data_IF_835266909494
#
_entry.id   IF_835266909494
#
_cell.length_a   1.000
_cell.length_b   1.000
_cell.length_c   1.000
_cell.angle_alpha   90.00
_cell.angle_beta   90.00
_cell.angle_gamma   90.00
#
_symmetry.space_group_name_H-M   'P 1'
#
loop_
_entity.id
_entity.type
_entity.pdbx_description
1 polymer ?
#
# COMPACT_ATOMS: atom_id res chain seq x y z
N UNK A 1 -4.53 -22.84 8.49
CA UNK A 1 -5.47 -22.76 7.81
C UNK A 1 -6.54 -22.33 8.73
N UNK A 2 -7.20 -23.50 9.18
CA UNK A 2 -8.17 -23.54 10.13
C UNK A 2 -8.70 -22.60 11.09
N UNK A 3 -7.40 -21.72 11.83
CA UNK A 3 -7.81 -20.22 12.71
C UNK A 3 -8.05 -19.13 11.83
N UNK A 4 -8.59 -19.41 10.71
CA UNK A 4 -9.19 -18.02 9.73
C UNK A 4 -10.58 -18.19 10.07
N UNK A 5 -10.81 -17.19 10.64
CA UNK A 5 -12.17 -17.19 11.13
C UNK A 5 -13.45 -16.56 9.92
N UNK A 6 -13.19 -16.41 8.70
CA UNK A 6 -13.79 -16.22 7.93
C UNK A 6 -13.07 -15.88 6.35
N UNK A 7 -13.71 -15.65 5.25
CA UNK A 7 -13.46 -15.52 3.98
C UNK A 7 -12.40 -13.81 4.10
N UNK A 8 -11.14 -13.81 3.11
CA UNK A 8 -10.33 -12.78 2.93
C UNK A 8 -11.30 -11.89 2.40
N UNK A 9 -11.17 -10.16 3.08
CA UNK A 9 -12.44 -9.01 2.90
C UNK A 9 -12.61 -8.95 1.47
N UNK A 10 -11.63 -8.65 0.82
CA UNK A 10 -11.86 -8.47 -0.90
C UNK A 10 -12.57 -9.44 -2.09
N UNK A 11 -12.06 -10.61 -1.42
CA UNK A 11 -13.27 -11.73 -2.26
C UNK A 11 -14.55 -11.80 -2.07
N UNK A 12 -14.79 -11.61 -0.80
CA UNK A 12 -16.21 -11.72 -0.28
C UNK A 12 -16.92 -10.03 -0.65
N UNK A 13 -16.27 -8.94 -1.03
CA UNK A 13 -16.61 -7.90 -1.65
C UNK A 13 -16.75 -8.05 -2.88
N UNK A 14 -15.70 -8.49 -3.77
CA UNK A 14 -15.93 -8.86 -5.25
C UNK A 14 -16.87 -10.03 -5.51
N UNK A 15 -17.55 -11.37 -4.58
CA UNK A 15 -18.47 -11.65 -4.55
C UNK A 15 -19.80 -11.37 -4.82
N UNK A 16 -19.75 -10.05 -3.85
CA UNK A 16 -21.14 -9.07 -3.65
C UNK A 16 -20.95 -8.50 -5.13
N UNK A 17 -20.01 -7.47 -5.78
CA UNK A 17 -19.99 -6.99 -6.72
C UNK A 17 -20.13 -7.98 -8.06
N UNK A 18 -20.25 -9.19 -8.19
CA UNK A 18 -20.73 -10.06 -8.96
C UNK A 18 -21.95 -10.31 -8.76
N UNK A 19 -22.71 -11.06 -7.85
CA UNK A 19 -24.14 -11.23 -7.68
C UNK A 19 -24.98 -9.91 -7.87
N UNK A 20 -24.31 -8.72 -7.57
CA UNK A 20 -25.09 -7.26 -7.86
C UNK A 20 -25.47 -7.43 -9.11
N UNK A 21 -24.03 -7.31 -9.77
CA UNK A 21 -23.75 -7.25 -11.32
C UNK A 21 -24.84 -8.13 -11.95
N UNK A 22 -24.95 -9.49 -11.47
CA UNK A 22 -25.94 -10.35 -12.06
C UNK A 22 -27.39 -10.10 -11.85
N UNK A 23 -27.76 -9.71 -11.14
CA UNK A 23 -28.95 -8.79 -10.36
C UNK A 23 -29.01 -7.75 -10.75
N UNK A 24 -28.59 -7.11 -11.65
CA UNK A 24 -29.19 -5.53 -12.11
C UNK A 24 -27.63 -5.57 -13.50
N UNK A 25 -28.24 -6.10 -14.31
CA UNK A 25 -27.13 -5.96 -15.57
C UNK A 25 -27.20 -4.92 -16.48
N UNK A 26 -28.06 -4.06 -16.27
CA UNK A 26 -28.38 -2.73 -16.89
C UNK A 26 -27.69 -1.76 -15.96
N UNK A 27 -27.19 -2.16 -14.59
CA UNK A 27 -26.59 -1.21 -13.35
C UNK A 27 -25.34 -0.67 -14.17
N UNK A 28 -25.31 1.01 -13.64
CA UNK A 28 -24.23 1.11 -13.99
C UNK A 28 -23.26 1.04 -12.78
N UNK A 29 -22.69 0.52 -12.78
CA UNK A 29 -21.97 0.59 -11.14
C UNK A 29 -20.56 1.18 -10.96
N UNK A 30 -20.50 1.64 -9.84
CA UNK A 30 -18.72 2.16 -9.40
C UNK A 30 -18.74 2.12 -8.64
N UNK A 31 -16.85 1.31 -8.49
CA UNK A 31 -16.24 0.43 -7.77
C UNK A 31 -15.91 1.62 -6.95
N UNK A 32 -15.95 2.02 -6.02
CA UNK A 32 -14.98 2.61 -4.74
C UNK A 32 -14.49 2.01 -3.49
N UNK A 33 -14.80 0.66 -3.86
CA UNK A 33 -14.23 -0.33 -3.11
C UNK A 33 -12.57 -1.12 -2.71
N UNK A 34 -12.19 -1.93 -3.52
CA UNK A 34 -11.09 -2.12 -3.94
C UNK A 34 -9.99 -1.43 -3.92
N UNK A 35 -9.04 -1.12 -3.59
CA UNK A 35 -8.01 -0.07 -3.78
C UNK A 35 -6.99 -0.32 -5.08
N UNK A 36 -7.64 -0.32 -6.16
CA UNK A 36 -6.94 -0.74 -7.72
C UNK A 36 -7.59 0.58 -8.62
N UNK A 37 -6.19 0.92 -8.78
CA UNK A 37 -5.81 2.24 -10.06
C UNK A 37 -6.63 2.08 -11.58
N UNK A 38 -7.47 3.17 -11.66
CA UNK A 38 -8.25 3.09 -12.78
C UNK A 38 -7.44 4.17 -14.04
N UNK A 39 -6.33 5.12 -13.51
CA UNK A 39 -5.65 5.63 -14.77
C UNK A 39 -4.16 4.88 -15.19
N UNK A 40 -4.37 5.38 -16.38
CA UNK A 40 -3.25 4.16 -16.99
C UNK A 40 -1.77 4.21 -16.53
N UNK A 41 -1.02 3.18 -16.66
CA UNK A 41 0.41 3.94 -17.11
C UNK A 41 1.05 5.01 -18.19
N UNK A 42 1.93 6.15 -17.53
CA UNK A 42 2.60 7.03 -18.34
C UNK A 42 3.53 6.02 -19.30
N UNK A 43 3.12 7.04 -20.84
CA UNK A 43 3.85 6.17 -21.89
C UNK A 43 5.44 5.91 -21.47
N UNK A 44 5.85 6.84 -21.09
CA UNK A 44 7.52 6.67 -20.41
C UNK A 44 7.59 5.32 -19.63
N UNK A 45 7.13 4.98 -19.00
CA UNK A 45 6.72 3.71 -17.69
C UNK A 45 6.54 2.41 -18.92
N UNK A 46 5.64 2.52 -19.44
CA UNK A 46 4.48 1.91 -20.33
C UNK A 46 5.90 1.48 -22.01
N UNK A 47 6.40 2.15 -22.69
CA UNK A 47 7.30 2.34 -23.95
C UNK A 47 8.57 1.29 -23.30
N UNK A 48 9.35 2.03 -21.92
CA UNK A 48 10.19 1.39 -21.23
C UNK A 48 10.26 -0.04 -21.37
N UNK A 49 8.95 -0.17 -20.70
CA UNK A 49 9.02 -2.42 -20.29
C UNK A 49 8.44 -2.54 -21.59
N UNK A 50 8.53 -1.96 -22.37
CA UNK A 50 8.08 -2.22 -23.84
C UNK A 50 9.52 -2.74 -24.60
N UNK A 51 10.30 -1.80 -24.80
CA UNK A 51 11.27 -1.90 -25.66
C UNK A 51 12.33 -2.79 -24.77
N UNK A 52 12.09 -3.11 -23.34
CA UNK A 52 13.00 -4.24 -22.64
C UNK A 52 12.44 -5.56 -23.04
N UNK A 53 11.36 -5.88 -23.18
CA UNK A 53 10.65 -6.73 -23.30
C UNK A 53 11.11 -7.19 -25.14
N UNK A 54 11.00 -6.49 -26.18
CA UNK A 54 11.97 -6.66 -27.07
C UNK A 54 13.15 -7.04 -27.08
N UNK A 55 13.84 -6.32 -26.30
CA UNK A 55 15.23 -6.71 -26.32
C UNK A 55 15.38 -8.00 -25.55
N UNK A 56 14.64 -8.68 -24.92
CA UNK A 56 14.70 -10.18 -24.55
C UNK A 56 14.81 -10.76 -25.88
N UNK A 57 14.29 -10.83 -27.02
CA UNK A 57 14.47 -11.30 -28.45
C UNK A 57 15.51 -11.72 -29.20
N UNK A 58 16.65 -10.61 -28.56
CA UNK A 58 17.93 -10.68 -29.38
C UNK A 58 19.03 -11.29 -28.24
N UNK A 59 20.19 -11.91 -29.00
CA UNK A 59 21.21 -12.21 -28.41
C UNK A 59 21.99 -11.41 -27.36
N UNK A 60 21.97 -9.87 -27.89
CA UNK A 60 22.60 -8.83 -26.88
C UNK A 60 21.95 -8.39 -25.66
N UNK A 61 20.41 -8.30 -26.33
CA UNK A 61 19.54 -8.13 -25.18
C UNK A 61 19.03 -8.73 -24.22
N UNK A 62 19.14 -10.69 -24.46
CA UNK A 62 18.62 -11.84 -23.53
C UNK A 62 19.39 -11.67 -22.16
N UNK A 63 18.86 -11.66 -21.02
CA UNK A 63 19.18 -12.01 -19.58
C UNK A 63 18.57 -12.97 -19.21
N UNK A 64 18.91 -14.03 -18.81
CA UNK A 64 18.05 -14.89 -18.12
C UNK A 64 18.01 -14.49 -16.27
N UNK A 65 18.17 -15.54 -15.54
CA UNK A 65 18.00 -14.60 -13.74
C UNK A 65 19.05 -13.27 -13.69
N UNK A 66 18.02 -12.81 -12.95
CA UNK A 66 18.85 -11.34 -12.08
C UNK A 66 19.00 -12.17 -10.95
N UNK A 67 19.86 -11.15 -10.14
CA UNK A 67 19.88 -11.29 -8.61
C UNK A 67 19.06 -11.44 -8.03
N UNK A 68 18.31 -12.08 -6.96
CA UNK A 68 17.45 -12.13 -6.04
C UNK A 68 16.74 -10.84 -5.50
N UNK A 69 17.75 -9.90 -4.90
CA UNK A 69 17.40 -9.11 -4.37
C UNK A 69 17.55 -7.93 -5.27
N UNK A 70 17.48 -7.85 -6.55
CA UNK A 70 17.30 -7.15 -7.49
C UNK A 70 18.11 -6.61 -7.84
N UNK A 71 17.90 -5.29 -9.45
CA UNK A 71 19.14 -5.23 -10.05
C UNK A 71 19.64 -4.04 -9.18
N UNK A 72 20.94 -3.78 -9.30
CA UNK A 72 22.01 -2.75 -8.43
C UNK A 72 21.41 -1.35 -9.05
N UNK A 73 21.53 -0.98 -9.97
CA UNK A 73 20.96 0.20 -10.29
C UNK A 73 19.60 0.60 -9.85
N UNK A 74 18.70 -0.44 -10.02
CA UNK A 74 17.13 -0.09 -9.76
C UNK A 74 17.23 0.13 -8.06
N UNK A 75 18.19 -1.08 -6.77
CA UNK A 75 18.04 -0.61 -6.02
C UNK A 75 18.95 0.57 -5.18
N UNK A 76 20.10 0.96 -6.03
CA UNK A 76 20.94 2.67 -5.86
C UNK A 76 20.12 4.02 -6.22
N UNK A 77 18.74 3.79 -7.24
CA UNK A 77 18.02 5.20 -7.83
C UNK A 77 16.84 4.73 -6.11
N UNK A 78 16.61 3.53 -6.18
CA UNK A 78 15.49 4.08 -4.59
C UNK A 78 16.54 4.37 -3.38
N UNK A 79 17.35 3.98 -3.26
CA UNK A 79 18.66 4.58 -2.13
C UNK A 79 18.33 6.07 -2.23
N UNK A 80 18.64 6.68 -3.17
CA UNK A 80 18.99 7.71 -3.82
C UNK A 80 17.90 9.08 -3.90
N UNK A 81 16.61 8.57 -4.16
CA UNK A 81 15.17 9.05 -4.45
C UNK A 81 14.45 8.77 -2.96
N UNK A 82 14.71 7.98 -2.32
CA UNK A 82 13.98 8.23 -0.81
C UNK A 82 14.48 8.19 0.27
N UNK A 83 15.41 7.67 -0.05
CA UNK A 83 16.42 7.41 1.47
C UNK A 83 17.59 8.34 1.41
N UNK A 84 17.81 9.23 0.51
CA UNK A 84 19.21 10.15 0.71
C UNK A 84 20.15 10.47 2.14
N UNK A 85 18.49 11.17 2.48
CA UNK A 85 19.50 12.11 3.36
C UNK A 85 18.96 11.03 5.13
N UNK A 86 19.08 10.15 4.92
CA UNK A 86 19.12 8.87 6.23
C UNK A 86 20.12 8.06 5.69
N UNK A 87 20.92 7.74 4.66
CA UNK A 87 21.88 7.12 4.27
C UNK A 87 22.04 5.47 4.36
N UNK A 88 21.00 5.43 3.81
CA UNK A 88 20.67 3.63 3.22
C UNK A 88 21.33 3.43 2.21
N UNK A 89 21.90 2.31 2.26
CA UNK A 89 22.78 1.58 0.80
C UNK A 89 22.16 1.06 0.42
N UNK A 90 22.40 0.84 -1.22
CA UNK A 90 22.06 -0.13 -2.53
C UNK A 90 22.09 -1.33 -1.77
N UNK A 91 22.73 -1.79 -0.80
CA UNK A 91 22.91 -3.01 -0.40
C UNK A 91 21.95 -3.49 0.55
N UNK A 92 20.99 -2.81 1.75
CA UNK A 92 19.91 -2.51 2.45
C UNK A 92 18.76 -2.91 1.69
N UNK A 93 18.61 -2.32 0.15
CA UNK A 93 17.39 -2.45 -0.36
C UNK A 93 16.82 -3.77 -0.46
N UNK A 94 15.50 -4.55 -1.15
CA UNK A 94 15.41 -5.76 -1.92
C UNK A 94 14.29 -5.47 -2.50
N UNK A 95 14.46 -5.56 -3.67
CA UNK A 95 13.42 -5.47 -4.92
C UNK A 95 12.32 -6.08 -4.75
N UNK A 96 11.23 -6.54 -4.99
CA UNK A 96 9.95 -7.13 -4.76
C UNK A 96 8.91 -7.75 -5.55
N UNK A 97 8.57 -8.22 -5.92
CA UNK A 97 7.08 -8.68 -6.69
C UNK A 97 6.20 -7.93 -5.94
N UNK A 98 6.27 -6.98 -5.29
CA UNK A 98 5.63 -6.18 -3.97
C UNK A 98 5.43 -6.61 -2.69
N UNK A 99 4.77 -5.75 -1.87
CA UNK A 99 4.82 -5.86 -0.90
C UNK A 99 3.92 -6.68 0.05
N UNK A 100 2.81 -7.26 -0.40
CA UNK A 100 1.85 -8.46 -0.30
C UNK A 100 2.41 -9.86 0.20
N UNK A 101 4.10 -9.75 -0.89
CA UNK A 101 4.62 -10.87 -0.61
C UNK A 101 5.57 -10.78 -0.23
N UNK A 102 6.22 -9.39 0.21
CA UNK A 102 6.95 -9.20 1.71
C UNK A 102 6.45 -9.57 3.26
N UNK A 103 5.65 -8.74 3.00
CA UNK A 103 4.98 -9.38 4.93
C UNK A 103 4.54 -10.85 4.33
N UNK A 104 4.68 -11.66 3.91
CA UNK A 104 4.74 -13.00 3.84
C UNK A 104 6.28 -13.53 4.07
N UNK A 105 6.98 -13.09 3.30
CA UNK A 105 8.45 -13.24 3.26
C UNK A 105 8.75 -12.91 4.66
N UNK A 106 8.71 -12.05 5.17
CA UNK A 106 8.88 -11.32 6.83
C UNK A 106 8.53 -12.35 7.71
N UNK A 107 6.96 -12.34 7.70
CA UNK A 107 6.77 -13.23 8.41
C UNK A 107 6.99 -15.03 8.76
N UNK A 108 7.50 -15.59 7.41
CA UNK A 108 8.36 -16.80 7.32
C UNK A 108 9.94 -16.71 8.01
N UNK A 109 10.32 -15.43 8.09
CA UNK A 109 11.66 -15.15 8.75
C UNK A 109 11.36 -14.63 9.52
N UNK A 110 10.25 -14.00 10.64
CA UNK A 110 10.12 -14.04 11.98
C UNK A 110 9.63 -15.41 12.52
N UNK A 111 8.94 -16.44 12.09
CA UNK A 111 8.14 -17.75 12.42
C UNK A 111 7.55 -17.51 13.25
N UNK A 112 6.95 -18.77 14.08
CA UNK A 112 6.00 -18.80 14.38
C UNK A 112 6.04 -18.83 16.11
N UNK A 113 7.07 -17.97 16.51
CA UNK A 113 7.38 -17.83 18.00
C UNK A 113 7.53 -16.43 18.15
N UNK A 114 7.11 -15.67 17.58
CA UNK A 114 6.92 -14.42 18.11
C UNK A 114 5.54 -13.48 18.41
N UNK A 115 5.50 -12.73 18.94
CA UNK A 115 4.10 -11.93 19.44
C UNK A 115 4.25 -10.55 18.33
N UNK A 116 3.04 -10.52 17.93
CA UNK A 116 2.83 -8.93 16.72
C UNK A 116 1.99 -8.16 17.66
N UNK A 117 1.89 -7.02 17.40
CA UNK A 117 1.17 -5.92 18.24
C UNK A 117 1.04 -4.48 17.15
N UNK A 118 -0.11 -4.09 16.80
CA UNK A 118 -0.67 -3.69 15.40
C UNK A 118 -1.74 -2.46 16.31
N UNK A 119 -2.21 -1.91 14.87
CA UNK A 119 -3.14 -0.80 14.98
C UNK A 119 -4.14 -1.61 14.94
N UNK A 120 -5.54 -1.13 15.26
CA UNK A 120 -7.01 -1.52 15.05
C UNK A 120 -8.19 -0.75 14.70
N UNK A 121 -8.79 -0.22 13.76
CA UNK A 121 -8.72 -0.93 12.42
C UNK A 121 -7.16 -1.53 11.60
N UNK A 122 -6.94 -2.61 11.06
CA UNK A 122 -6.25 -2.62 10.08
C UNK A 122 -6.36 -3.44 8.57
N UNK A 123 -5.64 -2.42 7.50
CA UNK A 123 -6.23 -3.56 6.09
C UNK A 123 -5.82 -5.17 6.20
N UNK A 124 -6.51 -5.93 5.54
CA UNK A 124 -6.68 -7.41 5.89
C UNK A 124 -5.86 -8.31 5.81
N UNK A 125 -5.05 -8.34 4.55
CA UNK A 125 -3.32 -8.82 4.96
C UNK A 125 -2.62 -8.98 6.37
N UNK A 126 -3.42 -7.91 6.56
CA UNK A 126 -2.45 -7.32 8.19
C UNK A 126 -3.55 -7.57 9.00
N UNK A 127 -4.73 -8.17 8.73
CA UNK A 127 -6.25 -8.52 9.63
C UNK A 127 -5.49 -9.88 9.71
N UNK A 128 -4.84 -10.84 8.88
CA UNK A 128 -3.97 -11.66 8.84
C UNK A 128 -2.58 -11.58 9.35
N UNK A 129 -2.69 -10.28 10.28
CA UNK A 129 -1.00 -10.07 10.63
C UNK A 129 -1.08 -8.22 11.50
N UNK A 130 -0.77 -7.44 11.33
CA UNK A 130 -1.86 -6.32 11.44
C UNK A 130 -1.68 -4.67 11.27
N UNK A 131 -1.99 -3.77 10.16
CA UNK A 131 -2.18 -2.07 10.09
C UNK A 131 -2.75 -1.63 9.68
N UNK A 132 -3.27 -0.27 9.79
CA UNK A 132 -3.90 0.73 8.86
C UNK A 132 -5.24 1.17 9.31
N UNK A 133 -5.63 2.75 9.68
CA UNK A 133 -6.27 3.60 9.40
C UNK A 133 -6.47 4.86 8.57
N UNK A 134 -5.41 4.88 8.08
CA UNK A 134 -5.74 5.76 7.00
C UNK A 134 -4.98 7.25 7.19
N UNK A 135 -4.64 7.43 8.44
CA UNK A 135 -3.71 8.60 9.12
C UNK A 135 -2.67 8.44 8.92
N UNK A 136 -1.51 9.46 8.01
CA UNK A 136 -0.09 9.66 8.21
C UNK A 136 0.09 9.63 9.71
N UNK A 137 1.14 9.11 10.44
CA UNK A 137 1.81 9.61 11.79
C UNK A 137 2.93 10.55 12.02
N UNK A 138 2.51 11.96 12.55
CA UNK A 138 3.42 12.69 13.16
C UNK A 138 4.83 12.28 13.31
N UNK A 139 5.81 13.01 13.19
CA UNK A 139 7.04 12.58 13.70
C UNK A 139 7.26 12.70 15.63
N UNK A 140 6.52 13.60 16.00
CA UNK A 140 6.42 13.12 17.45
C UNK A 140 5.76 11.57 17.57
N UNK A 141 4.75 11.75 17.28
CA UNK A 141 4.14 9.58 17.50
C UNK A 141 4.91 8.75 16.92
N UNK A 142 5.73 9.05 15.84
CA UNK A 142 6.87 8.17 15.55
C UNK A 142 8.12 7.88 16.07
N UNK A 143 8.73 9.23 16.72
CA UNK A 143 9.59 9.28 18.14
C UNK A 143 8.94 8.26 19.13
N UNK A 144 7.90 8.75 19.30
CA UNK A 144 7.18 8.22 20.85
C UNK A 144 7.24 6.23 20.58
N UNK A 145 6.84 5.78 19.11
CA UNK A 145 7.08 4.62 18.88
C UNK A 145 7.94 4.13 18.63
N UNK A 146 9.24 4.70 17.58
CA UNK A 146 10.91 4.18 17.91
C UNK A 146 11.32 4.29 19.57
N UNK A 147 10.94 4.52 20.43
CA UNK A 147 11.11 4.96 21.94
C UNK A 147 10.54 3.50 22.60
N UNK A 148 9.15 3.52 22.04
CA UNK A 148 8.86 2.21 22.47
C UNK A 148 9.32 0.89 22.41
N UNK A 149 9.37 0.64 21.24
CA UNK A 149 9.95 -0.39 20.22
C UNK A 149 11.54 -0.74 20.84
N UNK A 150 12.19 0.69 21.21
CA UNK A 150 13.90 0.63 21.46
C UNK A 150 13.55 0.30 22.81
N UNK A 151 12.93 0.23 23.92
CA UNK A 151 12.38 0.42 25.81
C UNK A 151 12.14 -1.17 25.40
N UNK A 152 11.93 -1.85 24.58
CA UNK A 152 10.63 -3.44 24.75
C UNK A 152 11.73 -4.23 23.50
N UNK A 153 12.15 -4.07 22.73
CA UNK A 153 13.59 -4.57 21.97
C UNK A 153 12.61 -5.12 20.64
N UNK A 154 11.45 -4.28 20.82
CA UNK A 154 10.52 -4.70 19.68
C UNK A 154 10.85 -4.47 18.27
N UNK A 155 10.75 -5.17 16.82
CA UNK A 155 10.99 -5.03 15.57
C UNK A 155 9.69 -4.13 14.90
N UNK A 156 9.45 -3.02 13.82
CA UNK A 156 8.73 -2.10 13.86
C UNK A 156 8.98 -2.44 12.40
N UNK A 157 7.93 -2.97 12.12
CA UNK A 157 7.45 -3.22 10.52
C UNK A 157 6.75 -2.09 10.25
N UNK A 158 7.46 -1.08 9.48
CA UNK A 158 6.71 0.10 8.67
C UNK A 158 6.20 -0.27 7.18
N UNK A 159 4.98 -0.37 6.75
CA UNK A 159 4.82 -0.06 5.75
C UNK A 159 4.45 1.43 5.26
N UNK A 160 4.96 2.25 4.14
CA UNK A 160 4.86 3.43 3.27
C UNK A 160 4.00 3.35 2.66
N UNK A 161 2.96 2.32 1.54
CA UNK A 161 3.00 2.35 0.81
C UNK A 161 1.87 3.06 0.00
N UNK A 162 1.24 4.57 0.83
CA UNK A 162 0.73 5.53 0.71
C UNK A 162 1.29 7.07 0.72
N UNK A 163 3.07 6.78 1.48
CA UNK A 163 3.75 7.74 1.38
C UNK A 163 4.07 9.48 0.51
N UNK A 164 3.79 8.77 -0.73
CA UNK A 164 3.68 9.68 -1.67
C UNK A 164 1.95 10.45 -2.08
N UNK A 165 1.17 10.06 -0.76
CA UNK A 165 -0.03 10.53 -0.47
C UNK A 165 0.38 12.25 0.17
N UNK A 166 0.97 11.91 1.16
CA UNK A 166 1.22 12.81 2.04
C UNK A 166 1.51 14.19 1.77
N UNK A 167 0.66 14.93 2.45
CA UNK A 167 0.75 16.27 1.78
C UNK A 167 0.92 17.34 3.16
N UNK A 168 1.23 17.41 4.09
CA UNK A 168 1.97 17.71 5.35
C UNK A 168 3.38 17.27 5.92
N UNK A 169 4.04 18.00 6.90
CA UNK A 169 5.52 17.61 7.67
C UNK A 169 5.50 16.06 8.29
N UNK A 170 4.39 15.35 7.92
CA UNK A 170 4.65 14.09 8.29
C UNK A 170 5.80 12.88 7.79
N UNK A 171 6.34 12.51 8.15
CA UNK A 171 7.53 12.01 8.07
C UNK A 171 6.87 10.93 6.48
N UNK A 172 7.51 10.78 5.91
CA UNK A 172 7.60 9.69 4.92
C UNK A 172 7.89 8.32 5.55
N UNK A 173 8.99 8.43 5.53
CA UNK A 173 9.88 7.09 6.02
C UNK A 173 9.83 7.06 7.37
N UNK A 174 10.17 6.00 8.41
CA UNK A 174 10.59 5.94 9.53
C UNK A 174 11.92 5.87 9.77
N UNK A 175 12.90 6.35 8.68
CA UNK A 175 14.21 6.32 8.99
C UNK A 175 14.49 8.03 9.09
N UNK A 176 13.40 8.75 9.01
CA UNK A 176 13.82 10.00 9.61
C UNK A 176 13.59 10.67 10.79
N UNK A 177 13.40 9.30 11.46
CA UNK A 177 13.59 9.63 13.32
C UNK A 177 14.82 9.44 13.52
N UNK A 178 15.16 10.46 14.72
CA UNK A 178 16.80 10.47 14.58
C UNK A 178 16.81 9.13 16.14
N UNK A 179 18.11 9.09 16.37
CA UNK A 179 18.24 8.19 17.46
C UNK A 179 18.67 6.87 17.09
N UNK A 180 19.10 6.65 15.91
CA UNK A 180 19.44 4.94 15.32
C UNK A 180 20.74 4.75 15.42
N UNK A 181 21.23 5.29 15.09
CA UNK A 181 22.75 4.89 14.95
C UNK A 181 23.23 3.75 15.95
N UNK A 182 22.67 3.45 17.25
CA UNK A 182 22.89 2.55 18.33
C UNK A 182 21.67 1.56 18.63
N UNK A 183 21.21 0.43 18.23
CA UNK A 183 20.47 -0.89 18.29
C UNK A 183 19.40 -0.52 18.07
N UNK A 184 19.24 -1.40 16.35
CA UNK A 184 18.01 -2.04 16.20
C UNK A 184 16.73 -1.56 15.47
N UNK A 185 15.82 -2.40 15.05
CA UNK A 185 14.49 -2.55 15.19
C UNK A 185 13.55 -1.51 14.15
N UNK A 186 14.12 -1.81 12.45
CA UNK A 186 13.29 -1.00 11.51
C UNK A 186 13.30 -2.22 9.92
N UNK A 187 12.23 -2.21 9.99
CA UNK A 187 11.79 -2.88 8.36
C UNK A 187 11.55 -1.50 7.61
N UNK A 188 11.75 -0.96 6.66
CA UNK A 188 10.64 -0.23 6.12
C UNK A 188 10.12 -1.07 4.68
N UNK A 189 9.18 -0.90 4.23
CA UNK A 189 8.22 -1.62 3.41
C UNK A 189 7.48 -0.65 2.58
N UNK A 190 8.09 -0.33 1.45
CA UNK A 190 7.85 0.58 0.48
C UNK A 190 7.21 0.15 -0.95
N UNK A 191 6.17 1.21 -1.20
CA UNK A 191 4.39 0.15 -2.36
C UNK A 191 4.53 1.42 -2.94
N UNK A 192 4.33 1.18 -4.22
CA UNK A 192 3.33 1.84 -5.18
C UNK A 192 3.68 3.56 -5.18
N UNK A 193 5.07 3.96 -5.59
CA UNK A 193 4.63 4.64 -6.78
C UNK A 193 3.39 3.91 -7.90
N UNK A 194 2.36 5.13 -8.35
CA UNK A 194 1.26 4.94 -8.67
C UNK A 194 1.14 3.24 -9.98
N UNK A 195 2.28 3.75 -10.54
CA UNK A 195 2.30 2.84 -11.56
C UNK A 195 2.54 1.64 -11.16
N UNK A 196 3.71 1.33 -10.17
CA UNK A 196 4.15 -0.25 -9.69
C UNK A 196 3.00 -1.23 -9.09
N UNK A 197 1.80 -1.01 -8.90
CA UNK A 197 0.86 -1.75 -8.73
C UNK A 197 0.60 -2.79 -9.87
N UNK A 198 0.32 -2.38 -11.33
CA UNK A 198 0.14 -2.59 -12.61
C UNK A 198 0.93 -3.83 -12.39
N UNK A 199 2.52 -3.63 -12.63
CA UNK A 199 3.28 -4.12 -13.37
C UNK A 199 4.52 -5.28 -12.06
N UNK A 200 3.60 -5.23 -10.86
CA UNK A 200 4.11 -5.65 -9.78
C UNK A 200 5.49 -5.67 -9.34
N UNK A 201 5.62 -4.21 -8.64
CA UNK A 201 6.91 -4.10 -8.21
C UNK A 201 6.47 -3.01 -7.15
N UNK A 202 7.41 -3.88 -5.79
CA UNK A 202 8.02 -3.05 -4.65
C UNK A 202 8.71 -3.25 -4.18
N UNK A 203 9.59 -3.15 -2.73
CA UNK A 203 11.05 -2.98 -2.10
C UNK A 203 10.68 -3.54 -0.85
N UNK A 204 11.67 -4.32 0.39
CA UNK A 204 11.77 -3.96 1.45
C UNK A 204 13.19 -3.17 1.73
N UNK A 205 13.45 -2.21 2.37
CA UNK A 205 14.74 -2.32 3.10
C UNK A 205 15.00 -2.80 4.78
N UNK A 206 16.29 -3.25 5.02
CA UNK A 206 16.86 -4.23 5.93
C UNK A 206 17.95 -3.44 6.06
N UNK A 207 18.30 -2.25 7.14
CA UNK A 207 19.24 -1.97 7.31
C UNK A 207 20.49 -2.70 8.26
N UNK A 208 21.26 -2.67 7.63
CA UNK A 208 22.70 -3.07 8.34
C UNK A 208 22.91 -3.73 9.74
N UNK A 209 22.37 -2.50 10.87
CA UNK A 209 22.41 -2.49 12.11
C UNK A 209 21.58 -3.21 12.83
N UNK A 210 20.31 -3.76 12.03
CA UNK A 210 19.37 -4.29 12.24
C UNK A 210 19.46 -5.67 12.64
N UNK A 211 19.45 -6.16 13.80
CA UNK A 211 20.40 -7.33 14.59
C UNK A 211 19.25 -8.03 15.74
N UNK A 212 18.98 -9.14 15.76
CA UNK A 212 18.47 -9.96 16.77
C UNK A 212 18.77 -10.16 18.28
N UNK A 213 18.05 -10.61 18.71
CA UNK A 213 18.41 -10.68 20.40
C UNK A 213 20.13 -11.38 20.25
N UNK A 214 20.56 -12.14 20.01
CA UNK A 214 21.85 -13.01 20.20
C UNK A 214 22.44 -11.76 19.06
N UNK A 215 22.45 -10.76 18.30
CA UNK A 215 23.61 -10.21 17.93
C UNK A 215 23.60 -10.38 16.29
N UNK A 216 22.81 -11.21 15.92
CA UNK A 216 22.71 -11.97 14.85
C UNK A 216 22.32 -10.80 13.65
N UNK A 217 22.87 -10.59 12.38
CA UNK A 217 22.31 -9.17 11.36
C UNK A 217 20.92 -9.71 10.68
N UNK A 218 19.59 -9.11 10.71
CA UNK A 218 18.18 -9.04 10.17
C UNK A 218 18.32 -9.42 8.88
N UNK A 219 19.09 -9.16 8.30
CA UNK A 219 19.71 -8.71 6.69
C UNK A 219 19.66 -9.80 5.96
N UNK A 220 20.79 -10.90 7.38
CA UNK A 220 21.49 -12.41 6.75
C UNK A 220 20.28 -13.00 6.44
N UNK A 221 19.04 -13.16 7.62
CA UNK A 221 18.47 -14.35 7.27
C UNK A 221 17.55 -14.00 6.16
N UNK A 222 16.88 -12.25 6.29
CA UNK A 222 15.62 -11.93 5.24
C UNK A 222 16.63 -11.92 3.67
N UNK A 223 18.11 -11.75 3.20
CA UNK A 223 18.46 -11.88 2.21
C UNK A 223 18.78 -13.74 1.94
N UNK A 224 18.72 -14.42 2.83
CA UNK A 224 18.69 -16.05 3.07
C UNK A 224 17.18 -17.01 2.80
N UNK A 225 15.82 -16.27 3.16
CA UNK A 225 14.58 -16.08 2.90
C UNK A 225 14.11 -16.01 0.88
N UNK A 226 14.91 -14.70 0.55
CA UNK A 226 15.07 -14.13 -0.61
C UNK A 226 15.65 -15.30 -1.69
N UNK A 227 17.09 -15.24 -1.28
CA UNK A 227 17.42 -16.57 -2.39
C UNK A 227 16.77 -17.75 -1.85
N UNK A 228 15.74 -18.47 -1.32
CA UNK A 228 15.61 -19.78 -1.24
C UNK A 228 13.58 -19.39 -1.67
N UNK A 229 13.48 -18.59 -1.60
CA UNK A 229 12.07 -18.30 -1.35
C UNK A 229 11.54 -17.64 -2.82
N UNK A 230 12.63 -16.59 -3.54
CA UNK A 230 12.13 -16.11 -4.81
C UNK A 230 13.13 -16.12 -5.99
N UNK A 231 13.15 -15.79 -6.89
CA UNK A 231 14.18 -15.49 -7.98
C UNK A 231 14.07 -14.41 -8.58
N UNK A 232 14.07 -13.24 -7.67
CA UNK A 232 13.77 -11.87 -7.85
C UNK A 232 12.73 -11.83 -8.85
N UNK A 233 12.62 -10.55 -8.87
CA UNK A 233 11.01 -9.40 -9.17
C UNK A 233 11.33 -9.66 -10.93
N UNK A 234 10.31 -9.84 -11.73
CA UNK A 234 10.31 -9.67 -13.39
C UNK A 234 11.56 -8.49 -14.06
N UNK A 235 12.24 -8.96 -14.54
CA UNK A 235 13.21 -8.12 -15.39
C UNK A 235 12.89 -6.53 -15.67
N UNK A 236 11.61 -7.22 -16.94
CA UNK A 236 10.54 -6.34 -17.85
C UNK A 236 9.87 -4.93 -16.11
N UNK A 237 9.69 -5.74 -15.53
CA UNK A 237 8.74 -4.64 -13.86
C UNK A 237 10.50 -3.65 -13.52
N UNK A 238 11.08 -4.59 -13.41
CA UNK A 238 12.59 -3.53 -12.87
C UNK A 238 13.05 -2.48 -13.77
N UNK A 239 12.88 -2.48 -15.25
CA UNK A 239 13.23 -1.47 -15.77
C UNK A 239 11.16 -0.48 -15.78
N UNK A 240 10.27 -0.85 -15.97
CA UNK A 240 8.97 -0.18 -15.15
C UNK A 240 9.71 0.81 -13.90
N UNK A 241 10.46 -0.21 -13.15
CA UNK A 241 10.57 0.59 -11.96
C UNK A 241 11.65 1.71 -11.90
N UNK A 242 12.93 1.65 -13.07
CA UNK A 242 13.85 2.39 -13.31
C UNK A 242 13.14 3.51 -13.99
N UNK A 243 12.02 3.51 -14.58
CA UNK A 243 11.43 4.42 -15.67
C UNK A 243 10.82 5.32 -14.70
N UNK A 244 10.22 4.33 -13.91
CA UNK A 244 8.78 5.31 -12.80
C UNK A 244 10.00 6.81 -11.65
N UNK A 245 11.19 6.44 -11.61
CA UNK A 245 12.34 6.91 -10.81
C UNK A 245 13.49 7.87 -12.29
N UNK A 246 13.50 7.83 -13.12
CA UNK A 246 13.54 9.25 -14.26
C UNK A 246 13.03 10.51 -13.79
N UNK A 247 13.76 11.51 -14.01
CA UNK A 247 12.91 12.78 -13.54
C UNK A 247 11.49 13.19 -14.22
N UNK A 248 11.21 12.44 -15.61
CA UNK A 248 10.00 12.61 -16.24
C UNK A 248 9.12 11.37 -15.98
N UNK A 249 9.58 10.47 -15.44
CA UNK A 249 8.45 9.33 -14.95
C UNK A 249 7.92 9.67 -13.90
N UNK A 250 9.03 9.57 -12.83
CA UNK A 250 8.50 10.58 -11.50
C UNK A 250 7.51 11.54 -11.59
N UNK A 251 8.03 12.88 -12.50
CA UNK A 251 6.88 13.67 -12.31
C UNK A 251 5.74 13.36 -13.12
N UNK A 252 6.08 12.44 -13.88
CA UNK A 252 4.37 11.72 -14.41
C UNK A 252 3.48 10.96 -13.63
N UNK A 253 3.98 10.22 -12.60
CA UNK A 253 3.53 9.36 -11.90
C UNK A 253 3.13 10.46 -10.45
N UNK A 254 4.17 11.47 -9.84
CA UNK A 254 3.54 12.55 -9.14
C UNK A 254 1.57 13.44 -9.66
N UNK A 255 2.01 13.45 -10.93
CA UNK A 255 0.88 13.82 -11.47
C UNK A 255 -0.88 12.96 -11.26
N UNK A 256 -0.65 11.67 -11.69
CA UNK A 256 -1.39 11.03 -11.49
C UNK A 256 -1.47 10.68 -9.55
N UNK A 257 -1.14 10.84 -9.07
CA UNK A 257 -0.89 10.76 -7.54
C UNK A 257 -1.61 12.25 -6.56
N UNK A 258 -2.03 13.08 -7.97
CA UNK A 258 -2.74 14.84 -7.42
C UNK A 258 -3.69 14.63 -8.09
N UNK A 259 -4.23 13.94 -9.54
CA UNK A 259 -5.14 12.77 -9.93
C UNK A 259 -6.21 12.93 -8.96
N UNK A 260 -5.65 12.00 -8.41
CA UNK A 260 -6.35 11.08 -6.96
C UNK A 260 -6.87 11.29 -5.98
N UNK A 261 -5.81 12.32 -5.54
CA UNK A 261 -5.94 13.53 -4.33
C UNK A 261 -7.33 14.24 -4.25
N UNK A 262 -7.38 15.00 -5.65
CA UNK A 262 -8.54 16.03 -6.07
C UNK A 262 -9.68 15.02 -5.98
N UNK A 263 -9.60 13.60 -6.68
CA UNK A 263 -10.59 13.02 -6.54
C UNK A 263 -11.04 12.53 -5.00
N UNK A 264 -9.92 12.09 -3.91
CA UNK A 264 -10.20 11.98 -2.69
C UNK A 264 -11.16 13.73 -2.31
N UNK A 265 -10.53 14.73 -2.11
CA UNK A 265 -11.33 15.22 -1.71
C UNK A 265 -11.95 15.79 -2.32
N UNK A 266 -13.00 15.53 -3.61
CA UNK A 266 -14.32 15.44 -3.83
C UNK A 266 -15.05 14.81 -3.19
N UNK A 267 -15.15 13.76 -2.99
CA UNK A 267 -15.23 12.99 -2.08
C UNK A 267 -15.64 13.20 -0.42
N UNK A 268 -14.79 13.63 0.09
CA UNK A 268 -14.28 14.44 1.32
C UNK A 268 -15.23 15.20 1.71
N UNK A 269 -15.77 16.32 0.64
CA UNK A 269 -16.35 17.36 0.68
C UNK A 269 -17.88 16.86 0.41
N UNK A 270 -18.26 15.63 -0.82
CA UNK A 270 -19.52 15.06 -0.40
C UNK A 270 -20.18 14.44 0.80
N UNK A 271 -19.38 13.39 1.37
CA UNK A 271 -19.38 12.95 2.97
C UNK A 271 -19.48 14.00 4.30
N UNK A 272 -18.70 15.20 3.81
CA UNK A 272 -18.97 16.49 5.10
C UNK A 272 -20.15 16.95 5.01
N UNK A 273 -19.92 17.35 3.42
CA UNK A 273 -21.57 18.21 3.28
C UNK A 273 -23.30 17.33 3.63
N UNK A 274 -23.18 16.23 3.62
CA UNK A 274 -23.96 15.29 4.42
C UNK A 274 -24.15 15.30 5.87
N UNK A 275 -22.75 15.44 6.52
CA UNK A 275 -22.70 15.92 7.67
C UNK A 275 -22.64 14.77 8.14
N UNK A 276 -21.99 13.86 7.56
CA UNK A 276 -21.05 12.72 8.39
C UNK A 276 -19.41 12.80 8.45
N UNK A 277 -19.14 11.99 9.83
CA UNK A 277 -17.46 12.85 10.14
C UNK A 277 -16.71 11.70 9.53
N UNK A 278 -16.11 12.49 8.39
CA UNK A 278 -15.30 12.09 7.75
C UNK A 278 -14.15 12.12 8.24
N UNK A 279 -12.58 10.66 8.37
CA UNK A 279 -11.35 10.93 8.14
C UNK A 279 -10.44 10.72 7.22
N UNK A 280 -9.04 10.63 6.95
CA UNK A 280 -8.41 9.98 5.98
C UNK A 280 -8.55 11.05 4.75
N UNK A 281 -8.55 11.15 3.49
CA UNK A 281 -8.83 11.51 1.86
C UNK A 281 -7.60 12.47 1.83
N UNK A 282 -6.85 13.46 2.89
CA UNK A 282 -5.69 14.05 2.49
C UNK A 282 -4.35 13.51 2.57
N UNK A 283 -3.88 12.62 3.20
CA UNK A 283 -2.80 11.54 3.43
C UNK A 283 -2.42 10.51 2.73
N UNK A 284 -3.52 9.76 1.80
CA UNK A 284 -4.51 8.60 1.44
C UNK A 284 -5.09 8.85 0.31
N UNK A 285 -5.36 7.81 -0.54
CA UNK A 285 -6.68 7.99 -1.78
C UNK A 285 -7.64 7.11 -1.32
N UNK A 286 -7.90 7.38 0.03
CA UNK A 286 -9.38 6.50 0.60
C UNK A 286 -9.91 7.15 1.96
N UNK A 287 -11.02 7.51 2.04
CA UNK A 287 -11.74 7.90 2.77
C UNK A 287 -12.09 6.96 4.39
N UNK A 288 -12.38 7.68 5.31
CA UNK A 288 -12.72 6.61 6.31
C UNK A 288 -13.73 7.14 6.62
N UNK A 289 -15.11 6.82 6.87
CA UNK A 289 -16.71 7.91 7.25
C UNK A 289 -17.40 7.51 8.21
N UNK A 290 -17.98 7.51 9.03
CA UNK A 290 -18.40 7.03 10.29
C UNK A 290 -20.05 7.33 10.16
N UNK A 291 -20.76 6.15 10.44
CA UNK A 291 -21.97 5.54 10.23
C UNK A 291 -22.29 5.40 11.90
N UNK A 292 -22.86 6.86 12.56
CA UNK A 292 -22.92 5.98 13.94
C UNK A 292 -24.30 4.99 14.26
N UNK A 293 -24.03 3.98 14.92
CA UNK A 293 -24.50 3.64 15.48
C UNK A 293 -25.28 2.20 14.46
N UNK A 294 -25.10 2.47 13.26
CA UNK A 294 -25.44 1.30 12.46
C UNK A 294 -23.75 0.18 11.69
N UNK A 295 -24.16 -1.18 11.84
CA UNK A 295 -23.02 -1.70 11.32
C UNK A 295 -22.62 -1.62 9.75
N UNK A 296 -21.04 -1.13 9.69
CA UNK A 296 -20.74 -1.42 8.59
C UNK A 296 -20.75 -2.26 7.15
N UNK A 297 -21.17 -3.09 7.70
CA UNK A 297 -21.79 -4.53 6.96
C UNK A 297 -23.48 -3.92 6.38
N UNK A 298 -24.39 -3.76 7.02
CA UNK A 298 -25.81 -3.46 6.92
C UNK A 298 -25.34 -1.83 6.06
N UNK A 299 -24.64 -0.72 6.17
CA UNK A 299 -24.29 0.28 5.23
C UNK A 299 -23.86 -0.07 3.80
N UNK A 300 -22.92 -0.95 3.81
CA UNK A 300 -22.30 -1.20 2.88
C UNK A 300 -23.47 -1.95 1.66
N UNK A 301 -24.19 -2.35 2.04
CA UNK A 301 -25.47 -3.03 1.57
C UNK A 301 -26.34 -2.23 0.93
N UNK A 302 -26.94 -1.07 1.96
CA UNK A 302 -27.51 0.09 1.49
C UNK A 302 -27.30 0.99 0.48
N UNK A 303 -25.91 1.12 0.59
CA UNK A 303 -25.24 1.65 -0.40
C UNK A 303 -24.87 0.84 -1.91
N UNK A 304 -24.65 -0.55 -1.87
CA UNK A 304 -24.72 -1.06 -2.91
C UNK A 304 -26.24 -1.00 -4.05
N UNK A 305 -27.13 -1.67 -2.87
CA UNK A 305 -28.10 -1.16 -4.11
C UNK A 305 -29.14 -0.34 -3.81
N UNK A 306 -29.05 0.72 -3.28
CA UNK A 306 -29.71 1.78 -3.62
C UNK A 306 -28.82 3.30 -4.40
N UNK A 307 -27.45 2.68 -5.22
CA UNK A 307 -26.86 3.44 -5.59
C UNK A 307 -25.75 2.72 -6.42
N UNK A 308 -25.78 1.25 -6.52
CA UNK A 308 -25.09 0.66 -7.19
C UNK A 308 -23.25 1.23 -7.15
N UNK A 309 -22.75 1.49 -5.84
CA UNK A 309 -21.81 1.73 -5.68
C UNK A 309 -21.05 0.76 -4.69
N UNK A 310 -19.57 0.48 -5.09
CA UNK A 310 -19.60 -0.35 -4.42
C UNK A 310 -18.41 0.31 -2.64
N UNK A 311 -18.38 0.00 -1.93
CA UNK A 311 -17.53 0.55 -0.90
C UNK A 311 -16.78 -0.51 -0.15
N UNK A 312 -15.77 -0.25 0.91
CA UNK A 312 -15.93 -1.59 1.81
C UNK A 312 -16.04 -1.53 3.33
N UNK A 313 -16.78 -2.31 3.95
CA UNK A 313 -17.31 -1.95 5.24
C UNK A 313 -16.21 -2.28 6.49
N UNK A 314 -16.07 -1.03 7.23
CA UNK A 314 -14.91 -1.00 8.64
C UNK A 314 -14.79 -1.95 9.24
N UNK A 315 -15.67 -2.78 9.50
CA UNK A 315 -15.58 -4.45 10.31
C UNK A 315 -14.82 -5.19 9.78
N UNK A 316 -14.53 -5.34 8.47
CA UNK A 316 -13.34 -5.76 7.66
C UNK A 316 -12.60 -5.67 7.65
N UNK A 317 -12.23 -4.42 8.38
CA UNK A 317 -10.58 -3.82 9.10
C UNK A 317 -10.23 -4.94 9.94
N UNK A 318 -11.35 -5.02 10.72
CA UNK A 318 -11.12 -5.13 12.76
C UNK A 318 -12.11 -4.82 13.78
N UNK A 319 -12.35 -5.28 14.81
CA UNK A 319 -13.33 -4.47 15.44
C UNK A 319 -13.83 -3.17 15.53
N UNK A 320 -12.29 -2.21 15.96
CA UNK A 320 -12.72 -1.14 15.94
C UNK A 320 -12.75 -0.42 14.58
N UNK A 321 -13.07 -1.18 13.75
CA UNK A 321 -13.76 -0.28 12.06
C UNK A 321 -15.28 -1.13 12.05
N UNK A 322 -16.22 -1.01 13.02
CA UNK A 322 -17.43 -0.98 13.16
C UNK A 322 -17.88 0.27 13.12
N UNK A 323 -19.16 0.48 12.71
CA UNK A 323 -19.82 1.97 12.78
C UNK A 323 -18.96 2.56 11.11
N UNK A 324 -17.69 2.21 10.85
CA UNK A 324 -17.28 3.01 9.78
C UNK A 324 -17.34 2.12 8.24
N UNK A 325 -17.29 3.51 7.52
CA UNK A 325 -16.36 2.74 5.85
C UNK A 325 -15.53 3.17 5.16
N UNK A 326 -14.76 2.10 4.70
CA UNK A 326 -13.69 2.84 3.81
C UNK A 326 -14.47 3.08 2.25
N UNK A 327 -14.15 4.24 1.82
CA UNK A 327 -14.28 4.75 0.13
C UNK A 327 -13.01 4.97 -0.54
N UNK A 328 -12.87 4.18 -1.46
CA UNK A 328 -11.56 4.68 -2.52
C UNK A 328 -11.68 5.65 -3.47
N UNK A 329 -10.56 6.29 -3.62
CA UNK A 329 -10.53 7.79 -4.15
C UNK A 329 -9.85 7.16 -5.78
N UNK A 330 -9.55 6.21 -5.95
CA UNK A 330 -9.17 5.43 -7.17
C UNK A 330 -10.84 5.57 -8.41
N UNK A 331 -10.54 5.54 -9.09
CA UNK A 331 -11.96 6.32 -10.37
C UNK A 331 -11.84 7.34 -11.59
N UNK A 332 -11.95 7.11 -12.49
CA UNK A 332 -12.37 8.11 -13.58
C UNK A 332 -13.29 9.28 -12.44
N UNK A 333 -12.47 10.51 -13.20
CA UNK A 333 -12.88 12.01 -12.22
C UNK A 333 -14.65 12.05 -12.88
N UNK A 334 -14.96 11.35 -13.62
CA UNK A 334 -16.42 11.21 -14.25
C UNK A 334 -17.39 10.06 -13.32
N UNK A 335 -16.74 9.19 -12.96
CA UNK A 335 -17.27 7.94 -12.00
C UNK A 335 -17.33 8.90 -10.88
N UNK A 336 -15.87 9.50 -10.09
CA UNK A 336 -16.00 9.74 -8.97
C UNK A 336 -17.34 11.02 -8.55
N UNK A 337 -17.72 11.94 -9.79
CA UNK A 337 -18.75 12.78 -9.82
C UNK A 337 -19.80 12.72 -9.63
N UNK A 338 -20.19 11.41 -10.51
CA UNK A 338 -21.45 10.92 -10.98
C UNK A 338 -21.91 9.71 -8.81
N UNK A 339 -20.49 9.58 -8.50
CA UNK A 339 -20.91 8.86 -7.31
C UNK A 339 -21.11 9.79 -6.19
N UNK A 340 -20.47 10.93 -5.95
CA UNK A 340 -20.71 11.83 -5.19
C UNK A 340 -22.25 12.20 -5.53
N UNK A 341 -22.17 12.79 -6.19
CA UNK A 341 -23.78 13.06 -7.20
C UNK A 341 -24.84 11.74 -6.54
N UNK A 342 -24.87 10.47 -6.72
CA UNK A 342 -25.84 9.52 -6.11
C UNK A 342 -25.86 9.26 -4.50
N UNK A 343 -24.63 9.18 -3.43
CA UNK A 343 -24.36 9.57 -2.63
C UNK A 343 -25.34 10.84 -1.77
N UNK A 344 -25.22 12.14 -2.54
CA UNK A 344 -25.72 13.29 -2.62
C UNK A 344 -27.09 12.77 -2.48
N UNK A 345 -27.84 12.08 -3.68
CA UNK A 345 -29.70 11.93 -3.63
C UNK A 345 -29.70 10.43 -2.66
N UNK A 346 -29.15 10.09 -2.01
CA UNK A 346 -29.29 8.93 -0.65
C UNK A 346 -29.52 9.21 0.32
N UNK A 347 -28.82 10.82 0.91
CA UNK A 347 -28.61 10.93 2.26
C UNK A 347 -29.75 12.31 2.41
N UNK A 348 -29.53 13.38 1.08
CA UNK A 348 -30.50 14.15 1.02
C UNK A 348 -32.03 14.37 0.73
#
# INVERSE_FOLDING_TARGET
>A
MEKLRSGYLFPEISKREVQHTERYPDAKLISLGIGDTTEPLPEIIASSMADYALSLSTAEGYRGYGAEQGNKALRKTIAETFYKDVQIKETEVFVSDGAQCDIIRLQLLLGSNVSIAVQDPSFPAYVDSSVIIGQAATRQQLEQLVKFAKKNGSIIVFDSAYAAYITDDSPRSIFEIPGQERLRLKFHLSLNSQGSRAFRLGWTVVPEELSFSNGFPVINDFNRIVCTCFNGASSIAQVGGLACLSPEGFAAVCSITDYYKENAKILLNTFASLGLKVYGGKNAPYLWVHFPGSKSWDVFTEILERTHIITVPGSGFGPAGEEFMRVCAFGHRESILEAARRLENLYL
#
